data_IF_827057431814
#
_entry.id   IF_827057431814
#
_cell.length_a   1.000
_cell.length_b   1.000
_cell.length_c   1.000
_cell.angle_alpha   90.00
_cell.angle_beta   90.00
_cell.angle_gamma   90.00
#
_symmetry.space_group_name_H-M   'P 1'
#
loop_
_entity.id
_entity.type
_entity.pdbx_description
1 polymer ?
#
# COMPACT_ATOMS: atom_id res chain seq x y z
N UNK A 1 -9.90 -16.89 -0.84
CA UNK A 1 -9.95 -16.59 -2.52
C UNK A 1 -11.26 -17.91 -2.54
N UNK A 2 -11.04 -19.26 -2.76
CA UNK A 2 -11.85 -20.12 -3.06
C UNK A 2 -13.28 -20.13 -2.46
N UNK A 3 -13.12 -19.38 -0.66
CA UNK A 3 -14.45 -19.61 -0.18
C UNK A 3 -15.28 -17.88 -0.21
N UNK A 4 -14.24 -17.23 -0.99
CA UNK A 4 -14.93 -16.07 -1.35
C UNK A 4 -15.63 -16.04 -3.34
N UNK A 5 -16.80 -15.34 -3.01
CA UNK A 5 -17.54 -15.68 -4.27
C UNK A 5 -16.83 -14.59 -5.88
N UNK A 6 -16.59 -13.40 -4.91
CA UNK A 6 -15.28 -12.52 -6.06
C UNK A 6 -14.29 -13.09 -6.17
N UNK A 7 -13.33 -13.51 -5.46
CA UNK A 7 -12.40 -14.36 -4.82
C UNK A 7 -12.53 -15.40 -6.40
N UNK A 8 -13.35 -16.64 -6.43
CA UNK A 8 -13.41 -17.80 -7.36
C UNK A 8 -13.93 -16.75 -8.65
N UNK A 9 -14.59 -15.91 -8.87
CA UNK A 9 -14.85 -15.68 -10.43
C UNK A 9 -13.24 -15.02 -10.81
N UNK A 10 -12.23 -14.28 -9.64
CA UNK A 10 -11.20 -13.70 -10.24
C UNK A 10 -10.30 -14.91 -11.05
N UNK A 11 -10.34 -15.94 -10.46
CA UNK A 11 -9.96 -17.19 -10.32
C UNK A 11 -10.08 -18.03 -11.36
N UNK A 12 -11.21 -17.74 -11.71
CA UNK A 12 -11.95 -18.22 -13.24
C UNK A 12 -11.59 -17.49 -14.11
N UNK A 13 -12.16 -16.20 -14.17
CA UNK A 13 -11.59 -14.83 -15.26
C UNK A 13 -9.83 -14.64 -15.76
N UNK A 14 -9.25 -14.80 -14.60
CA UNK A 14 -7.74 -14.81 -14.47
C UNK A 14 -7.37 -13.60 -15.15
N UNK A 15 -8.00 -12.25 -14.80
CA UNK A 15 -7.22 -11.14 -15.39
C UNK A 15 -6.35 -10.40 -14.84
N UNK A 16 -5.76 -9.77 -15.26
CA UNK A 16 -3.90 -9.17 -15.39
C UNK A 16 -4.11 -7.65 -15.14
N UNK A 17 -3.03 -7.47 -14.29
CA UNK A 17 -3.00 -5.49 -14.23
C UNK A 17 -1.73 -5.53 -13.62
N UNK A 18 -1.59 -4.95 -15.32
CA UNK A 18 -0.40 -4.75 -16.08
C UNK A 18 -0.71 -3.55 -17.11
N UNK A 19 0.16 -2.48 -17.63
CA UNK A 19 -0.02 -1.62 -18.34
C UNK A 19 -0.86 -2.00 -20.09
N UNK A 20 -0.89 -3.21 -20.25
CA UNK A 20 -2.21 -3.58 -21.48
C UNK A 20 -3.33 -3.09 -20.95
N UNK A 21 -3.78 -3.81 -19.24
CA UNK A 21 -5.35 -3.26 -18.97
C UNK A 21 -5.73 -2.04 -18.17
N UNK A 22 -4.46 -1.86 -17.93
CA UNK A 22 -4.57 -0.69 -16.57
C UNK A 22 -3.99 0.44 -17.73
N UNK A 23 -5.03 1.12 -18.17
CA UNK A 23 -4.79 2.20 -19.20
C UNK A 23 -4.39 3.09 -18.20
N UNK A 24 -3.12 3.26 -17.81
CA UNK A 24 -2.46 4.89 -16.92
C UNK A 24 -3.50 6.28 -17.64
N UNK A 25 -3.16 6.48 -18.73
CA UNK A 25 -3.65 7.37 -19.07
C UNK A 25 -5.18 8.24 -18.91
N UNK A 26 -5.57 7.10 -19.03
CA UNK A 26 -7.30 7.00 -18.83
C UNK A 26 -7.54 7.07 -17.37
N UNK A 27 -6.98 6.31 -16.47
CA UNK A 27 -6.74 6.41 -15.21
C UNK A 27 -6.88 7.92 -14.45
N UNK A 28 -5.29 8.81 -15.23
CA UNK A 28 -5.47 9.97 -14.58
C UNK A 28 -6.52 10.99 -15.42
N UNK A 29 -7.47 10.35 -16.05
CA UNK A 29 -8.24 11.16 -16.96
C UNK A 29 -9.77 11.09 -15.67
N UNK A 30 -10.16 10.14 -15.11
CA UNK A 30 -10.99 9.98 -13.98
C UNK A 30 -11.26 11.44 -13.35
N UNK A 31 -12.37 11.42 -12.33
CA UNK A 31 -12.60 12.08 -11.43
C UNK A 31 -11.49 11.83 -9.87
N UNK A 32 -11.09 12.83 -9.77
CA UNK A 32 -10.00 13.50 -8.58
C UNK A 32 -10.09 11.96 -7.50
N UNK A 33 -11.43 12.24 -6.79
CA UNK A 33 -11.83 11.41 -5.66
C UNK A 33 -12.18 9.40 -6.01
N UNK A 34 -11.69 9.37 -7.46
CA UNK A 34 -11.99 7.64 -8.10
C UNK A 34 -10.82 6.69 -7.50
N UNK A 35 -10.84 5.53 -7.29
CA UNK A 35 -9.76 4.82 -7.24
C UNK A 35 -8.78 5.20 -8.24
N UNK A 36 -9.18 4.67 -9.64
CA UNK A 36 -8.43 4.89 -11.07
C UNK A 36 -7.27 6.15 -10.60
N UNK A 37 -7.96 6.80 -10.55
CA UNK A 37 -7.26 8.29 -10.35
C UNK A 37 -5.92 8.13 -9.20
N UNK A 38 -6.66 7.87 -8.37
CA UNK A 38 -5.94 7.89 -6.86
C UNK A 38 -4.55 6.86 -6.86
N UNK A 39 -4.70 6.25 -7.65
CA UNK A 39 -3.76 4.59 -8.23
C UNK A 39 -2.51 5.80 -9.28
N UNK A 40 -3.44 6.07 -10.19
CA UNK A 40 -2.62 6.79 -11.42
C UNK A 40 -1.63 8.40 -10.57
N UNK A 41 -2.10 8.73 -9.93
CA UNK A 41 -1.62 9.94 -9.04
C UNK A 41 -0.47 9.42 -7.72
N UNK A 42 -0.37 7.93 -7.40
CA UNK A 42 0.20 7.22 -6.32
C UNK A 42 1.45 7.14 -7.45
N UNK A 43 1.28 6.34 -8.32
CA UNK A 43 1.90 5.90 -9.48
C UNK A 43 3.27 6.78 -9.81
N UNK A 44 2.35 8.39 -10.07
CA UNK A 44 3.11 9.48 -10.36
C UNK A 44 4.32 9.81 -9.28
N UNK A 45 3.88 9.71 -8.06
CA UNK A 45 4.46 10.18 -6.96
C UNK A 45 5.52 9.46 -6.93
N UNK A 46 5.28 7.88 -6.37
CA UNK A 46 6.41 7.43 -6.32
C UNK A 46 7.38 6.67 -7.19
N UNK A 47 6.92 7.03 -8.59
CA UNK A 47 8.17 7.03 -9.60
C UNK A 47 7.76 5.67 -10.47
N UNK A 48 6.94 4.75 -9.98
CA UNK A 48 6.79 3.31 -9.95
C UNK A 48 5.47 3.07 -11.70
N UNK A 49 5.43 2.10 -12.25
CA UNK A 49 4.54 1.45 -12.87
C UNK A 49 3.80 -0.18 -12.91
N UNK A 50 2.55 0.22 -13.13
CA UNK A 50 2.12 -1.52 -13.38
C UNK A 50 3.14 -2.68 -13.67
N UNK A 51 4.02 -2.35 -14.80
CA UNK A 51 4.30 -3.15 -15.02
C UNK A 51 6.21 -3.57 -14.72
N UNK A 52 6.32 -2.73 -13.28
CA UNK A 52 7.49 -3.12 -12.39
C UNK A 52 7.49 -4.31 -11.75
N UNK A 53 6.70 -4.98 -11.91
CA UNK A 53 6.36 -6.19 -11.10
C UNK A 53 6.51 -7.72 -12.21
N UNK A 54 7.45 -8.23 -11.63
CA UNK A 54 8.31 -9.37 -12.30
C UNK A 54 7.49 -10.37 -12.02
N UNK A 55 6.83 -11.02 -13.00
CA UNK A 55 6.64 -12.57 -13.25
C UNK A 55 6.99 -13.39 -11.92
N UNK A 56 5.69 -14.04 -10.92
CA UNK A 56 6.30 -15.05 -10.12
C UNK A 56 6.66 -16.50 -11.01
N UNK A 57 7.57 -16.78 -10.61
CA UNK A 57 9.11 -17.95 -10.98
C UNK A 57 8.63 -18.88 -9.81
N UNK A 58 8.78 -20.39 -9.94
CA UNK A 58 9.29 -21.66 -9.42
C UNK A 58 7.82 -21.74 -8.25
N UNK A 59 6.93 -21.83 -8.45
CA UNK A 59 5.75 -22.40 -8.37
C UNK A 59 5.02 -23.26 -9.76
N UNK A 60 4.87 -24.49 -9.17
CA UNK A 60 4.69 -25.89 -10.11
C UNK A 60 2.82 -25.58 -10.12
N UNK A 61 1.90 -25.32 -9.60
CA UNK A 61 0.48 -25.35 -9.36
C UNK A 61 0.02 -23.95 -10.08
N UNK A 62 -0.49 -24.43 -11.56
CA UNK A 62 -1.00 -23.07 -11.82
C UNK A 62 -2.06 -22.19 -11.21
N UNK A 63 -2.84 -22.62 -10.22
CA UNK A 63 -4.17 -21.38 -9.75
C UNK A 63 -3.09 -20.99 -8.73
N UNK A 64 -2.01 -21.49 -7.76
CA UNK A 64 -1.27 -20.97 -6.60
C UNK A 64 0.03 -19.74 -7.59
N UNK A 65 0.39 -20.37 -8.85
CA UNK A 65 0.97 -19.39 -9.27
C UNK A 65 0.28 -18.24 -9.90
N UNK A 66 -0.77 -18.23 -10.61
CA UNK A 66 -1.86 -16.95 -10.53
C UNK A 66 -1.82 -16.07 -9.07
N UNK A 67 -2.31 -16.87 -8.25
CA UNK A 67 -3.12 -16.21 -6.60
C UNK A 67 -1.56 -15.27 -6.62
N UNK A 68 -0.59 -15.50 -6.47
CA UNK A 68 0.93 -15.11 -5.93
C UNK A 68 1.46 -13.68 -7.05
N UNK A 69 0.96 -14.35 -8.52
CA UNK A 69 0.82 -13.10 -9.60
C UNK A 69 0.18 -11.89 -9.49
N UNK A 70 -1.25 -12.59 -8.77
CA UNK A 70 -2.09 -11.33 -8.53
C UNK A 70 -1.88 -10.57 -7.50
N UNK A 71 -1.44 -11.44 -6.61
CA UNK A 71 -1.01 -10.62 -4.90
C UNK A 71 -0.03 -9.69 -5.56
N UNK A 72 0.81 -9.82 -6.29
CA UNK A 72 2.24 -9.03 -6.72
C UNK A 72 1.30 -7.87 -7.47
N UNK A 73 0.45 -7.75 -8.21
CA UNK A 73 0.02 -6.84 -9.54
C UNK A 73 -0.79 -5.87 -8.22
N UNK A 74 -1.66 -6.63 -7.70
CA UNK A 74 -2.72 -5.73 -6.91
C UNK A 74 -2.01 -5.33 -5.37
N UNK A 75 -0.60 -5.17 -5.16
CA UNK A 75 0.01 -4.52 -4.38
C UNK A 75 0.18 -3.04 -4.47
N UNK A 76 -0.06 -2.89 -5.39
CA UNK A 76 0.48 -1.13 -5.73
C UNK A 76 -0.50 -0.36 -5.52
N UNK A 77 -2.16 -0.98 -5.73
CA UNK A 77 -3.57 -0.67 -5.50
C UNK A 77 -3.39 -0.45 -3.64
N UNK A 78 -2.77 -1.94 -2.97
CA UNK A 78 -2.85 -1.54 -1.72
C UNK A 78 -1.93 -0.01 -1.31
N UNK A 79 -1.20 -0.18 -1.13
CA UNK A 79 -0.40 1.25 -1.46
C UNK A 79 -1.24 2.50 -1.76
N UNK A 80 -1.78 2.43 -2.70
CA UNK A 80 -2.66 3.60 -3.62
C UNK A 80 -3.97 3.67 -2.71
N UNK A 81 -4.41 2.92 -2.36
CA UNK A 81 -5.95 3.27 -1.13
C UNK A 81 -5.32 3.21 0.25
N UNK A 82 -4.23 2.79 0.90
CA UNK A 82 -3.65 3.24 2.03
C UNK A 82 -2.86 4.73 2.05
N UNK A 83 -2.77 5.12 0.82
CA UNK A 83 -1.53 6.12 0.91
C UNK A 83 0.13 6.13 1.53
N UNK A 84 0.18 4.78 1.15
CA UNK A 84 1.78 4.41 1.94
C UNK A 84 2.34 4.22 1.44
N UNK A 85 3.80 5.44 1.47
CA UNK A 85 4.94 5.12 0.28
C UNK A 85 5.73 4.32 -0.01
N UNK A 86 6.12 3.71 -0.93
CA UNK A 86 7.41 2.89 -1.51
C UNK A 86 8.98 2.88 -0.92
N UNK A 87 9.38 4.00 0.12
CA UNK A 87 10.29 4.07 1.43
C UNK A 87 10.02 2.54 2.37
N UNK A 88 11.19 2.55 2.67
CA UNK A 88 11.56 1.31 3.98
C UNK A 88 10.30 1.14 4.62
N UNK A 89 10.23 2.57 5.06
CA UNK A 89 8.91 2.58 6.55
C UNK A 89 7.55 2.48 6.37
N UNK A 90 7.49 2.70 4.92
CA UNK A 90 5.77 2.28 4.49
C UNK A 90 5.48 0.97 3.68
N UNK A 91 6.87 0.62 3.07
CA UNK A 91 6.85 -1.05 2.68
C UNK A 91 6.79 -1.55 4.01
N UNK A 92 7.48 -1.42 5.06
CA UNK A 92 7.25 -2.58 6.33
C UNK A 92 5.81 -2.31 6.90
N UNK A 93 4.95 -1.13 6.84
CA UNK A 93 4.01 -0.72 7.26
C UNK A 93 2.66 -1.95 5.85
N UNK A 94 3.17 -1.26 4.82
CA UNK A 94 2.04 -1.82 4.34
C UNK A 94 2.25 -3.58 4.25
N UNK A 95 3.45 -4.11 4.43
CA UNK A 95 3.70 -5.35 4.94
C UNK A 95 3.16 -5.86 5.90
N UNK A 96 3.40 -5.29 7.08
CA UNK A 96 2.54 -5.56 8.37
C UNK A 96 1.20 -5.98 8.07
N UNK A 97 0.36 -4.66 7.03
CA UNK A 97 -1.07 -4.71 6.81
C UNK A 97 -1.48 -5.94 6.13
N UNK A 98 -0.70 -6.18 4.90
CA UNK A 98 -0.92 -7.39 4.39
C UNK A 98 -0.62 -8.87 4.92
N UNK A 99 0.08 -8.88 5.45
CA UNK A 99 0.43 -9.98 6.50
C UNK A 99 -0.70 -10.45 7.32
N UNK A 100 -1.36 -9.51 7.85
CA UNK A 100 -2.72 -9.13 8.94
C UNK A 100 -3.91 -9.65 8.34
N UNK A 101 -3.91 -8.97 6.67
CA UNK A 101 -4.81 -9.21 6.13
C UNK A 101 -5.17 -10.66 4.97
N UNK A 102 -3.96 -11.39 5.00
CA UNK A 102 -3.83 -12.67 3.75
C UNK A 102 -3.25 -13.45 4.13
N UNK A 103 -2.26 -13.48 5.71
CA UNK A 103 -1.41 -14.43 6.37
C UNK A 103 -0.23 -15.19 5.35
N UNK A 104 -0.07 -14.43 4.41
CA UNK A 104 1.25 -14.80 3.67
C UNK A 104 2.17 -14.60 3.90
N UNK A 105 2.97 -16.35 4.37
CA UNK A 105 4.10 -16.21 4.87
C UNK A 105 5.17 -15.32 5.10
N UNK A 106 5.46 -14.92 2.92
CA UNK A 106 6.54 -14.27 2.77
C UNK A 106 6.12 -12.34 3.35
N UNK A 107 4.84 -11.90 3.40
CA UNK A 107 4.64 -10.37 3.77
C UNK A 107 4.82 -10.33 5.53
N UNK A 108 5.32 -11.86 6.34
CA UNK A 108 5.64 -11.39 7.61
C UNK A 108 6.76 -11.57 7.85
N UNK A 109 7.35 -12.58 7.26
CA UNK A 109 9.17 -12.68 7.17
C UNK A 109 9.92 -11.07 6.85
N UNK A 110 9.48 -10.35 5.55
CA UNK A 110 9.71 -8.98 5.27
C UNK A 110 9.63 -7.52 6.36
N UNK A 111 9.15 -8.58 7.29
CA UNK A 111 9.11 -7.70 9.03
C UNK A 111 10.69 -7.63 9.21
N UNK A 112 10.99 -9.00 9.22
CA UNK A 112 12.26 -8.97 9.63
C UNK A 112 13.72 -7.54 9.15
N UNK A 113 13.16 -6.69 8.44
CA UNK A 113 13.63 -5.83 7.98
C UNK A 113 13.59 -4.64 8.86
N UNK A 114 12.58 -4.51 9.69
CA UNK A 114 12.73 -3.47 10.82
C UNK A 114 13.82 -3.12 11.60
N UNK A 115 14.85 -4.31 11.52
CA UNK A 115 15.85 -3.79 11.99
C UNK A 115 16.96 -3.04 11.45
N UNK A 116 16.67 -2.24 9.78
CA UNK A 116 17.20 -1.57 9.35
C UNK A 116 16.43 0.20 9.11
N UNK A 117 15.35 0.15 9.50
CA UNK A 117 15.31 1.51 10.09
C UNK A 117 15.41 2.36 11.23
N UNK A 118 15.63 3.10 11.18
CA UNK A 118 16.60 4.63 11.67
C UNK A 118 16.05 4.66 13.10
N UNK A 119 15.97 4.96 14.54
CA UNK A 119 15.87 4.45 15.54
C UNK A 119 14.49 6.01 15.35
N UNK A 120 14.72 6.68 14.85
CA UNK A 120 12.83 7.77 14.94
C UNK A 120 12.64 6.71 14.08
N UNK A 121 12.64 6.29 12.72
CA UNK A 121 11.82 5.98 11.83
C UNK A 121 11.00 4.24 13.07
N UNK A 122 11.91 3.19 13.28
CA UNK A 122 11.41 2.04 14.08
C UNK A 122 11.11 2.84 15.33
N UNK A 123 10.77 3.72 15.70
CA UNK A 123 9.92 4.03 16.94
C UNK A 123 8.36 4.52 16.15
N UNK A 124 8.59 5.21 15.19
CA UNK A 124 7.10 5.20 14.57
C UNK A 124 6.54 4.03 14.36
N UNK A 125 7.43 3.43 13.46
CA UNK A 125 6.78 2.22 12.89
C UNK A 125 5.87 1.19 14.11
N UNK A 126 6.75 1.21 15.49
CA UNK A 126 5.77 0.61 16.28
C UNK A 126 4.85 1.26 16.64
N UNK A 127 4.62 2.63 17.30
CA UNK A 127 3.65 3.24 17.97
C UNK A 127 2.41 3.71 17.41
N UNK A 128 2.78 3.97 15.48
CA UNK A 128 1.82 4.63 14.91
C UNK A 128 1.42 3.28 13.65
N UNK A 129 2.07 2.94 12.93
CA UNK A 129 2.22 1.92 11.82
C UNK A 129 1.66 0.52 12.11
N UNK A 130 2.43 -0.06 13.05
CA UNK A 130 1.75 -1.22 13.67
C UNK A 130 0.52 -1.71 14.13
N UNK A 131 0.54 -0.43 15.32
CA UNK A 131 -1.11 -0.73 16.00
C UNK A 131 -1.76 -0.33 15.05
N UNK A 132 -1.66 0.43 13.58
CA UNK A 132 -3.03 0.68 12.60
C UNK A 132 -3.28 -0.69 11.49
N UNK A 133 -1.66 -1.26 11.17
CA UNK A 133 -1.76 -2.45 10.46
C UNK A 133 -2.80 -3.36 11.43
N UNK A 134 -2.30 -3.34 12.35
CA UNK A 134 -3.39 -4.44 13.46
C UNK A 134 -5.01 -4.12 13.12
N UNK A 135 -5.39 -2.47 13.04
CA UNK A 135 -6.36 -2.74 13.09
C UNK A 135 -7.03 -2.73 11.63
N UNK A 136 -6.59 -2.70 11.27
CA UNK A 136 -7.25 -1.94 9.71
C UNK A 136 -7.00 -3.19 8.95
N UNK A 137 -5.87 -4.26 8.86
CA UNK A 137 -5.74 -5.54 8.24
C UNK A 137 -6.54 -6.81 9.13
N UNK A 138 -6.97 -6.92 10.50
CA UNK A 138 -7.83 -7.43 10.86
C UNK A 138 -9.53 -7.23 10.98
N UNK A 139 -9.42 -5.70 10.63
CA UNK A 139 -10.92 -5.31 10.05
C UNK A 139 -11.20 -5.73 8.76
N UNK A 140 -10.25 -5.58 7.78
CA UNK A 140 -10.54 -5.50 6.49
C UNK A 140 -11.11 -6.08 5.64
N UNK A 141 -11.71 -6.49 4.87
CA UNK A 141 -12.09 -7.44 3.61
C UNK A 141 -11.01 -7.85 3.13
N UNK A 142 -10.53 -8.90 2.76
CA UNK A 142 -9.48 -10.04 2.24
C UNK A 142 -8.97 -8.98 0.70
N UNK A 143 -8.06 -7.81 0.44
CA UNK A 143 -7.81 -7.43 -0.57
C UNK A 143 -7.85 -7.78 -1.69
N UNK A 144 -7.01 -9.40 -1.43
CA UNK A 144 -7.30 -10.44 -2.61
C UNK A 144 -8.38 -10.32 -3.36
N UNK A 145 -9.07 -10.57 -2.71
CA UNK A 145 -11.27 -10.67 -3.66
C UNK A 145 -11.40 -9.39 -4.19
N UNK A 146 -10.75 -8.04 -3.80
CA UNK A 146 -11.07 -7.34 -4.52
C UNK A 146 -11.25 -7.44 -6.28
N UNK A 147 -12.18 -7.18 -6.91
CA UNK A 147 -11.85 -7.29 -8.10
C UNK A 147 -11.61 -5.95 -8.69
N UNK A 148 -10.36 -5.18 -8.44
CA UNK A 148 -9.62 -3.82 -8.74
C UNK A 148 -10.35 -2.95 -9.82
N UNK A 149 -10.05 -4.12 -10.93
CA UNK A 149 -10.64 -3.59 -13.03
C UNK A 149 -11.97 -2.85 -12.40
N UNK A 150 -12.84 -3.32 -11.86
CA UNK A 150 -13.97 -3.05 -11.81
C UNK A 150 -14.40 -1.77 -11.01
N UNK A 151 -13.40 -1.82 -9.87
CA UNK A 151 -13.43 -0.55 -8.86
C UNK A 151 -13.11 0.88 -9.33
N UNK A 152 -12.16 1.02 -10.86
CA UNK A 152 -11.37 2.43 -10.97
C UNK A 152 -11.97 3.32 -11.11
N UNK A 153 -13.25 3.32 -11.28
CA UNK A 153 -14.43 4.86 -11.34
C UNK A 153 -14.97 5.12 -10.10
N UNK A 154 -14.89 3.78 -8.94
CA UNK A 154 -15.61 4.28 -8.25
C UNK A 154 -14.97 5.42 -7.17
N UNK A 155 -15.22 5.78 -6.27
CA UNK A 155 -15.14 7.30 -5.11
C UNK A 155 -14.16 5.99 -3.94
N UNK A 156 -12.70 6.91 -4.02
CA UNK A 156 -12.11 5.86 -3.08
C UNK A 156 -12.06 5.92 -1.92
N UNK A 157 -13.15 6.88 -1.27
CA UNK A 157 -13.53 6.93 0.43
C UNK A 157 -14.32 6.22 0.74
N UNK A 158 -15.56 5.74 -0.33
CA UNK A 158 -16.71 4.42 -0.60
C UNK A 158 -15.89 3.32 -0.27
N UNK A 159 -14.91 2.90 -1.13
CA UNK A 159 -14.39 1.79 -1.21
C UNK A 159 -14.10 1.37 0.18
N UNK A 160 -12.92 2.38 0.55
CA UNK A 160 -12.16 2.47 1.86
C UNK A 160 -13.16 2.11 2.90
N UNK A 161 -14.31 2.52 3.00
CA UNK A 161 -15.09 2.25 3.94
C UNK A 161 -16.11 1.08 3.67
N UNK A 162 -15.76 0.32 2.82
CA UNK A 162 -16.37 -0.41 2.66
C UNK A 162 -15.69 -1.69 2.36
N UNK A 163 -14.45 -1.57 2.48
CA UNK A 163 -12.88 -2.56 2.56
C UNK A 163 -12.67 -2.58 4.06
N UNK A 164 -13.66 -1.58 5.12
CA UNK A 164 -13.05 -1.40 6.32
C UNK A 164 -11.44 -1.05 6.92
N UNK A 165 -11.14 -0.26 5.24
CA UNK A 165 -9.58 0.50 5.83
C UNK A 165 -9.71 2.00 6.49
N UNK A 166 -9.09 1.75 7.16
CA UNK A 166 -8.51 2.92 8.24
C UNK A 166 -7.15 3.79 7.13
N UNK A 167 -7.38 5.25 7.06
CA UNK A 167 -6.26 5.66 6.60
C UNK A 167 -5.10 5.49 7.12
N UNK A 168 -3.96 5.47 6.94
CA UNK A 168 -3.07 5.28 8.22
C UNK A 168 -2.34 6.66 8.54
N UNK A 169 -1.56 6.97 9.32
CA UNK A 169 -0.84 8.67 9.25
C UNK A 169 0.29 8.39 8.26
N UNK A 170 0.11 9.74 7.50
CA UNK A 170 0.95 9.80 6.24
C UNK A 170 2.62 10.45 6.81
N UNK A 171 3.09 9.48 6.54
CA UNK A 171 4.42 9.09 6.70
C UNK A 171 5.26 10.66 5.85
N UNK A 172 4.50 10.81 5.15
CA UNK A 172 5.28 12.38 4.99
C UNK A 172 5.31 13.78 5.10
N UNK A 173 3.83 13.21 5.35
CA UNK A 173 3.50 14.20 6.54
C UNK A 173 3.87 14.45 7.87
N UNK A 174 4.13 14.10 8.19
CA UNK A 174 4.65 13.34 9.80
C UNK A 174 6.52 13.68 9.67
N UNK A 175 6.95 13.30 8.39
CA UNK A 175 8.57 13.60 8.61
C UNK A 175 8.31 15.03 8.11
N UNK A 176 7.85 15.85 7.15
CA UNK A 176 7.70 17.09 6.85
C UNK A 176 7.86 17.63 8.45
N UNK A 177 6.54 17.47 8.95
CA UNK A 177 6.42 17.82 10.51
C UNK A 177 7.74 18.23 11.16
N UNK A 178 8.83 17.01 11.03
CA UNK A 178 9.10 16.86 12.24
C UNK A 178 10.62 17.44 11.88
N UNK A 179 11.00 17.20 10.54
CA UNK A 179 12.04 18.47 9.87
C UNK A 179 11.56 19.66 9.85
N UNK A 180 10.42 20.46 10.31
CA UNK A 180 10.66 21.62 10.45
C UNK A 180 10.52 22.02 12.31
N UNK A 181 9.70 21.01 12.67
CA UNK A 181 10.41 21.21 14.45
C UNK A 181 12.04 20.86 14.27
N UNK A 182 12.48 20.49 14.19
CA UNK A 182 14.16 20.64 14.53
C UNK A 182 14.85 21.71 13.64
N UNK A 183 14.32 22.30 12.11
CA UNK A 183 14.75 23.82 11.67
C UNK A 183 14.19 24.79 12.96
N UNK A 184 13.26 24.88 13.75
CA UNK A 184 12.98 25.70 14.06
C UNK A 184 13.51 25.31 15.62
N UNK A 185 13.80 24.67 16.38
CA UNK A 185 14.64 24.28 17.32
C UNK A 185 16.08 24.87 16.97
N UNK A 186 16.43 24.36 15.94
CA UNK A 186 18.32 24.64 15.77
C UNK A 186 18.23 26.27 15.43
N UNK A 187 17.12 27.05 15.10
CA UNK A 187 17.24 28.59 14.81
C UNK A 187 17.28 29.58 16.13
N UNK A 188 16.11 28.48 17.34
CA UNK A 188 15.54 29.46 18.35
C UNK A 188 17.49 29.11 19.11
N UNK A 189 17.94 28.10 18.97
CA UNK A 189 19.44 27.85 19.85
C UNK A 189 20.14 28.95 19.55
N UNK A 190 20.39 28.86 18.16
CA UNK A 190 21.33 30.08 17.67
C UNK A 190 21.09 31.61 18.02
N UNK A 191 20.08 31.97 17.89
CA UNK A 191 19.41 33.00 18.35
C UNK A 191 19.71 33.04 19.71
N UNK A 192 19.65 32.17 21.03
CA UNK A 192 20.18 32.34 22.11
C UNK A 192 21.59 32.15 22.62
N UNK A 193 22.43 31.80 21.74
CA UNK A 193 23.70 31.38 21.61
C UNK A 193 24.41 32.77 21.10
N UNK A 194 23.53 33.81 20.50
CA UNK A 194 24.36 34.94 19.89
C UNK A 194 24.01 36.32 21.37
N UNK A 195 22.92 35.86 22.29
CA UNK A 195 22.53 36.66 22.85
C UNK A 195 22.90 36.52 24.29
#
# INVERSE_FOLDING_TARGET
MLSNPTGRRILRDRPRLNSETLKVPYLRSLPENSVGWSYAKWLDKEGVSPDTRDDVQYIDDEECAYVMQRYRECHDFYHAVTGLPTMVEGELALKAFEFLNTVLPMTGLSLAAVVRLKPAERERFFKLHLPWAVRSGLSSEELINVYWEEQLERNVDDLRAELGIEAPPDLREIRRMMRQQEKRAKEKQAQNSTS
#
